data_IF_636320694367
#
_entry.id   IF_636320694367
#
_cell.length_a   1.000
_cell.length_b   1.000
_cell.length_c   1.000
_cell.angle_alpha   90.00
_cell.angle_beta   90.00
_cell.angle_gamma   90.00
#
_symmetry.space_group_name_H-M   'P 1'
#
loop_
_entity.id
_entity.type
_entity.pdbx_description
1 polymer ?
#
# COMPACT_ATOMS: atom_id res chain seq x y z
N UNK A 1 16.53 -19.12 45.94
CA UNK A 1 15.98 -20.87 45.30
C UNK A 1 15.07 -20.03 44.13
N UNK A 2 15.39 -20.78 42.93
CA UNK A 2 14.55 -20.71 41.25
C UNK A 2 13.51 -21.26 41.90
N UNK A 3 11.79 -20.54 41.47
CA UNK A 3 10.93 -20.81 41.04
C UNK A 3 10.87 -20.59 39.37
N UNK A 4 11.18 -21.69 38.45
CA UNK A 4 11.00 -21.75 37.16
C UNK A 4 9.31 -22.53 37.18
N UNK A 5 8.50 -21.73 36.41
CA UNK A 5 7.35 -22.38 35.97
C UNK A 5 6.30 -22.22 34.57
N UNK A 6 7.23 -23.42 33.74
CA UNK A 6 6.52 -23.81 32.43
C UNK A 6 5.52 -24.25 32.69
N UNK A 7 5.02 -23.30 31.66
CA UNK A 7 3.50 -23.98 31.45
C UNK A 7 3.36 -24.03 29.93
N UNK A 8 3.55 -25.44 29.62
CA UNK A 8 3.47 -25.74 28.31
C UNK A 8 1.33 -25.69 27.41
N UNK A 9 1.64 -25.07 26.28
CA UNK A 9 0.05 -25.75 25.42
C UNK A 9 0.14 -26.35 24.96
N UNK A 10 -1.09 -27.23 24.71
CA UNK A 10 -1.27 -28.10 23.60
C UNK A 10 -1.19 -27.45 21.91
N UNK A 11 -0.14 -28.66 21.46
CA UNK A 11 -0.70 -28.44 20.21
C UNK A 11 -1.87 -28.38 19.57
N UNK A 12 -2.90 -28.01 18.77
CA UNK A 12 -3.98 -28.59 18.09
C UNK A 12 -3.64 -28.65 16.56
N UNK A 13 -3.52 -29.87 16.15
CA UNK A 13 -3.57 -30.07 14.51
C UNK A 13 -4.55 -30.26 14.27
N UNK A 14 -4.77 -29.30 13.23
CA UNK A 14 -6.09 -29.19 12.29
C UNK A 14 -5.08 -29.32 10.69
N UNK A 15 -5.82 -30.63 10.73
CA UNK A 15 -5.49 -31.46 8.86
C UNK A 15 -6.60 -30.98 8.06
N UNK A 16 -6.46 -30.01 7.70
CA UNK A 16 -7.39 -30.19 6.04
C UNK A 16 -6.71 -31.06 5.29
N UNK A 17 -8.08 -32.16 4.83
CA UNK A 17 -8.20 -32.23 3.43
C UNK A 17 -8.90 -32.03 2.62
N UNK A 18 -7.62 -31.48 1.45
CA UNK A 18 -8.26 -31.17 0.16
C UNK A 18 -8.07 -31.84 -0.99
N UNK A 19 -9.62 -32.35 -0.77
CA UNK A 19 -9.85 -33.39 -1.98
C UNK A 19 -9.50 -32.93 -3.85
N UNK A 20 -8.59 -33.33 -3.99
CA UNK A 20 -8.28 -33.09 -5.83
C UNK A 20 -9.25 -33.70 -6.77
N UNK A 21 -9.94 -33.10 -7.58
CA UNK A 21 -10.40 -33.09 -8.66
C UNK A 21 -9.67 -33.37 -9.81
N UNK A 22 -9.16 -34.73 -9.89
CA UNK A 22 -8.63 -35.06 -11.03
C UNK A 22 -9.86 -35.25 -12.37
N UNK A 23 -9.64 -35.10 -13.07
CA UNK A 23 -10.03 -35.20 -14.31
C UNK A 23 -9.24 -35.17 -15.53
N UNK A 24 -8.63 -36.75 -15.63
CA UNK A 24 -7.72 -36.41 -16.51
C UNK A 24 -8.64 -36.81 -17.86
N UNK A 25 -7.13 -36.30 -19.05
CA UNK A 25 -7.88 -37.21 -20.27
C UNK A 25 -6.81 -36.43 -21.57
N UNK A 26 -5.32 -36.92 -21.04
CA UNK A 26 -4.29 -36.82 -22.46
C UNK A 26 -4.63 -37.49 -23.72
N UNK A 27 -4.65 -37.06 -24.87
CA UNK A 27 -3.42 -37.45 -26.18
C UNK A 27 -2.68 -36.84 -27.18
N UNK A 28 -1.21 -37.34 -27.46
CA UNK A 28 -0.38 -36.73 -27.93
C UNK A 28 -1.13 -36.82 -29.45
N UNK A 29 -0.65 -35.34 -30.34
CA UNK A 29 0.30 -35.70 -31.47
C UNK A 29 0.03 -34.27 -32.30
N UNK A 30 1.19 -33.82 -33.36
CA UNK A 30 1.78 -33.15 -33.86
C UNK A 30 1.33 -32.81 -35.16
N UNK A 31 0.97 -31.50 -35.75
CA UNK A 31 1.85 -30.51 -37.44
C UNK A 31 0.37 -30.50 -37.94
N UNK A 32 0.69 -29.48 -38.53
CA UNK A 32 -0.20 -28.83 -39.96
C UNK A 32 -0.72 -27.99 -39.92
N UNK A 33 -0.09 -27.30 -40.92
CA UNK A 33 -0.06 -26.11 -41.67
C UNK A 33 -1.56 -26.26 -42.91
N UNK A 34 -2.38 -25.51 -42.80
CA UNK A 34 -3.30 -25.22 -43.67
C UNK A 34 -4.53 -24.29 -43.37
N UNK A 35 -5.04 -23.24 -44.46
CA UNK A 35 -5.68 -22.56 -43.49
C UNK A 35 -6.90 -22.17 -44.52
N UNK A 36 -7.99 -21.12 -44.46
CA UNK A 36 -9.37 -20.50 -44.91
C UNK A 36 -10.42 -20.60 -44.09
N UNK A 37 -11.19 -19.68 -43.23
CA UNK A 37 -12.49 -18.92 -43.62
C UNK A 37 -13.01 -19.20 -44.43
N UNK A 38 -14.41 -19.16 -44.25
CA UNK A 38 -15.24 -18.90 -43.33
C UNK A 38 -16.31 -19.66 -43.10
N UNK A 39 -17.61 -19.01 -42.26
CA UNK A 39 -18.57 -18.84 -42.78
C UNK A 39 -19.82 -18.37 -40.91
N UNK A 40 -20.88 -18.25 -41.12
CA UNK A 40 -21.67 -17.22 -40.32
C UNK A 40 -22.51 -18.63 -40.05
N UNK A 41 -23.35 -18.49 -38.67
CA UNK A 41 -24.93 -18.38 -38.26
C UNK A 41 -24.96 -17.92 -36.54
N UNK A 42 -25.53 -16.72 -36.26
CA UNK A 42 -26.54 -17.03 -34.94
C UNK A 42 -27.86 -17.62 -35.22
N UNK A 43 -28.02 -18.08 -34.11
CA UNK A 43 -29.37 -16.79 -33.55
C UNK A 43 -29.01 -17.29 -31.90
N UNK A 44 -29.39 -17.07 -31.15
CA UNK A 44 -30.41 -16.21 -30.18
C UNK A 44 -31.14 -17.05 -29.17
N UNK A 45 -31.01 -16.37 -28.00
CA UNK A 45 -31.84 -16.16 -26.99
C UNK A 45 -31.99 -15.20 -25.62
N UNK A 46 -33.10 -14.81 -25.70
CA UNK A 46 -32.92 -13.03 -24.87
C UNK A 46 -33.63 -14.04 -23.39
N UNK A 47 -33.61 -12.99 -22.22
CA UNK A 47 -34.47 -12.67 -20.97
C UNK A 47 -33.84 -13.99 -19.49
N UNK A 48 -34.35 -12.98 -18.82
CA UNK A 48 -35.02 -12.01 -18.58
C UNK A 48 -34.62 -11.47 -16.88
N UNK A 49 -34.44 -10.02 -16.77
CA UNK A 49 -35.13 -8.72 -15.96
C UNK A 49 -36.30 -9.14 -14.64
N UNK A 50 -35.15 -8.98 -13.23
CA UNK A 50 -36.06 -9.20 -12.48
C UNK A 50 -35.54 -7.91 -11.37
N UNK A 51 -36.25 -7.07 -11.20
CA UNK A 51 -37.70 -6.91 -11.66
C UNK A 51 -38.28 -7.13 -10.11
N UNK A 52 -38.05 -6.67 -9.02
CA UNK A 52 -39.02 -6.09 -7.80
C UNK A 52 -38.79 -5.01 -7.17
N UNK A 53 -39.38 -4.26 -7.19
CA UNK A 53 -40.25 -2.94 -6.56
C UNK A 53 -41.45 -3.27 -5.40
N UNK A 54 -41.03 -1.94 -4.72
CA UNK A 54 -42.98 -1.57 -3.99
C UNK A 54 -42.61 -2.30 -2.59
N UNK A 55 -42.87 -1.62 -1.61
CA UNK A 55 -43.70 -0.24 -1.34
C UNK A 55 -42.98 0.00 0.53
N UNK A 56 -43.12 1.33 0.38
CA UNK A 56 -42.95 2.59 1.45
C UNK A 56 -44.00 1.74 3.17
N UNK A 57 -43.48 2.38 4.45
CA UNK A 57 -44.29 3.19 5.03
C UNK A 57 -43.17 3.72 5.97
N UNK A 58 -43.87 5.12 6.05
CA UNK A 58 -43.52 6.40 6.65
C UNK A 58 -43.26 6.45 7.98
N UNK A 59 -42.69 7.38 8.46
CA UNK A 59 -42.83 8.02 9.71
C UNK A 59 -41.55 8.34 10.49
N UNK A 60 -41.54 9.97 10.87
CA UNK A 60 -41.13 10.84 11.81
C UNK A 60 -39.72 11.15 11.53
N UNK A 61 -39.49 12.43 12.02
CA UNK A 61 -39.52 13.69 12.29
C UNK A 61 -38.51 14.64 12.13
N UNK A 62 -39.02 16.13 11.78
CA UNK A 62 -38.30 16.94 11.53
C UNK A 62 -38.30 17.73 13.08
N UNK A 63 -36.89 18.38 13.13
CA UNK A 63 -36.48 19.46 13.92
C UNK A 63 -36.02 20.58 13.69
N UNK A 64 -36.02 21.83 13.23
CA UNK A 64 -35.73 23.11 13.07
C UNK A 64 -35.16 23.36 14.41
N UNK A 65 -33.94 23.63 14.23
CA UNK A 65 -33.09 25.00 15.10
C UNK A 65 -31.87 25.59 13.94
N UNK A 66 -32.74 26.44 14.31
CA UNK A 66 -31.90 28.05 14.63
C UNK A 66 -30.82 28.45 13.94
N UNK A 67 -30.49 29.69 12.92
CA UNK A 67 -29.55 30.54 12.89
C UNK A 67 -28.53 31.04 14.14
N UNK A 68 -27.02 31.32 13.65
CA UNK A 68 -26.84 32.67 14.40
C UNK A 68 -26.05 32.72 13.09
N UNK A 69 -26.17 34.29 12.86
CA UNK A 69 -25.53 34.66 12.14
C UNK A 69 -24.38 36.03 13.57
N UNK A 70 -23.20 36.00 13.03
CA UNK A 70 -22.45 36.86 13.71
C UNK A 70 -21.22 36.86 12.27
N UNK A 71 -21.55 37.84 11.75
CA UNK A 71 -20.00 39.22 11.24
C UNK A 71 -19.00 38.98 11.33
N UNK A 72 -17.60 39.25 11.27
CA UNK A 72 -16.40 39.60 11.07
C UNK A 72 -16.04 39.95 9.93
N UNK A 73 -15.91 41.30 9.48
CA UNK A 73 -15.31 41.64 8.65
C UNK A 73 -14.15 42.10 9.10
N UNK A 74 -13.07 42.02 8.04
CA UNK A 74 -11.74 42.60 8.25
C UNK A 74 -10.74 42.44 7.15
N UNK A 75 -10.99 43.90 6.54
CA UNK A 75 -10.38 44.51 5.87
C UNK A 75 -8.75 44.18 5.89
N UNK A 76 -7.84 44.13 5.42
CA UNK A 76 -6.58 44.57 5.24
C UNK A 76 -5.99 44.74 3.73
N UNK A 77 -5.91 45.91 3.36
CA UNK A 77 -5.57 46.19 1.68
C UNK A 77 -3.86 45.97 1.95
N UNK A 78 -3.33 45.59 1.07
CA UNK A 78 -1.76 45.41 1.39
C UNK A 78 -1.17 45.45 -0.16
N UNK A 79 -1.15 46.58 -0.89
CA UNK A 79 -0.77 46.50 -2.02
C UNK A 79 0.70 47.24 -2.28
N UNK A 80 1.56 46.76 -3.24
CA UNK A 80 3.02 46.87 -3.16
C UNK A 80 3.77 46.52 -4.26
N UNK A 81 3.70 46.92 -5.42
CA UNK A 81 4.39 46.60 -6.40
C UNK A 81 6.06 45.90 -6.62
N UNK A 82 6.55 45.39 -7.34
CA UNK A 82 7.66 44.84 -7.52
C UNK A 82 8.94 45.86 -7.51
N UNK A 83 10.25 44.98 -7.74
CA UNK A 83 11.78 45.48 -8.43
C UNK A 83 12.55 44.41 -7.88
N UNK A 84 12.38 43.79 -9.34
CA UNK A 84 14.15 43.12 -9.27
C UNK A 84 15.51 43.53 -9.05
N UNK A 85 16.32 42.86 -8.35
CA UNK A 85 17.61 42.72 -8.66
C UNK A 85 18.14 41.56 -8.46
N UNK A 86 18.98 40.97 -9.35
CA UNK A 86 19.90 39.25 -9.12
C UNK A 86 20.88 39.72 -8.28
N UNK A 87 20.94 38.16 -7.53
CA UNK A 87 22.09 37.85 -7.29
C UNK A 87 22.24 35.65 -7.01
N UNK A 88 23.18 35.74 -7.91
CA UNK A 88 23.65 34.54 -8.69
C UNK A 88 24.12 33.97 -7.09
N UNK A 89 24.39 33.42 -6.41
CA UNK A 89 25.23 32.52 -5.89
C UNK A 89 24.61 31.08 -5.39
N UNK A 90 25.81 30.29 -5.41
CA UNK A 90 25.90 28.99 -5.11
C UNK A 90 25.96 28.95 -3.74
N UNK A 91 25.28 28.03 -3.04
CA UNK A 91 25.81 27.90 -1.77
C UNK A 91 24.58 26.92 -1.47
N UNK A 92 25.28 25.52 -0.90
CA UNK A 92 25.14 24.83 -0.38
C UNK A 92 23.69 24.55 0.46
N UNK A 93 22.54 23.51 0.07
CA UNK A 93 21.37 23.64 1.60
C UNK A 93 22.30 23.03 2.56
N UNK A 94 23.00 23.42 3.54
CA UNK A 94 22.79 23.08 4.65
C UNK A 94 21.99 22.59 5.02
N UNK A 95 21.06 21.14 4.80
CA UNK A 95 19.64 21.21 5.47
C UNK A 95 19.30 21.02 6.86
N UNK A 96 19.13 21.55 7.67
CA UNK A 96 19.47 22.11 9.42
C UNK A 96 18.58 20.34 9.54
N UNK A 97 19.56 19.43 10.03
CA UNK A 97 19.21 18.20 10.44
C UNK A 97 18.68 18.17 11.96
N UNK A 98 17.22 18.39 12.08
CA UNK A 98 16.75 18.30 13.59
C UNK A 98 17.40 16.86 13.97
N UNK A 99 17.68 16.53 15.12
CA UNK A 99 18.04 14.70 15.36
C UNK A 99 16.92 14.22 15.79
N UNK A 100 16.30 14.15 14.79
CA UNK A 100 15.15 13.03 14.63
C UNK A 100 16.05 11.63 13.53
N UNK A 101 15.62 10.61 13.89
CA UNK A 101 16.55 9.34 13.56
C UNK A 101 16.59 9.31 11.77
N UNK A 102 18.10 9.32 11.65
CA UNK A 102 18.47 9.14 10.23
C UNK A 102 17.42 8.44 9.30
N UNK A 103 16.54 9.08 8.38
CA UNK A 103 14.86 7.85 8.02
C UNK A 103 15.76 7.08 7.22
N UNK A 104 17.16 7.36 7.14
CA UNK A 104 17.76 6.24 5.78
C UNK A 104 18.01 7.08 4.42
N UNK A 105 18.61 6.56 3.48
CA UNK A 105 18.15 7.27 2.35
C UNK A 105 17.59 6.21 1.29
N UNK A 106 16.85 6.91 0.38
CA UNK A 106 16.07 6.39 -0.57
C UNK A 106 16.80 5.68 -1.69
N UNK A 107 16.44 4.82 -2.60
CA UNK A 107 17.36 3.89 -3.45
C UNK A 107 17.39 4.95 -4.70
N UNK A 108 18.40 4.76 -5.47
CA UNK A 108 18.67 5.40 -6.59
C UNK A 108 17.04 5.99 -7.64
N UNK A 109 17.28 7.01 -8.45
CA UNK A 109 16.08 6.86 -9.39
C UNK A 109 16.40 5.90 -10.53
N UNK A 110 14.94 4.80 -10.52
CA UNK A 110 14.98 3.82 -11.52
C UNK A 110 15.64 2.79 -11.02
N UNK A 111 15.99 2.66 -9.86
CA UNK A 111 16.12 1.20 -9.48
C UNK A 111 14.71 0.49 -9.06
N UNK A 112 15.36 -0.64 -8.80
CA UNK A 112 14.08 -1.42 -8.46
C UNK A 112 14.59 -2.63 -7.55
N UNK A 113 13.72 -3.20 -6.28
CA UNK A 113 13.58 -4.38 -5.90
C UNK A 113 13.90 -5.42 -6.39
N UNK A 114 14.63 -6.52 -6.11
CA UNK A 114 14.97 -7.54 -6.75
C UNK A 114 13.92 -8.61 -7.16
N UNK A 115 13.84 -9.15 -8.49
CA UNK A 115 12.44 -10.69 -7.93
C UNK A 115 12.92 -11.10 -7.22
N UNK A 116 11.29 -11.60 -6.83
CA UNK A 116 11.46 -12.87 -6.01
C UNK A 116 11.73 -12.11 -4.17
N UNK A 117 11.87 -11.23 -4.08
CA UNK A 117 12.88 -10.87 -2.18
C UNK A 117 11.34 -10.55 -1.79
N UNK A 118 9.92 -10.98 -2.25
CA UNK A 118 8.61 -11.23 -1.42
C UNK A 118 9.04 -12.17 -0.77
N UNK A 119 9.63 -13.30 -1.24
CA UNK A 119 9.79 -15.17 -0.17
C UNK A 119 11.07 -14.99 0.43
N UNK A 120 11.84 -13.54 0.81
CA UNK A 120 12.99 -13.54 1.05
C UNK A 120 13.29 -12.37 2.25
N UNK A 121 12.25 -11.73 2.34
CA UNK A 121 11.94 -10.94 3.19
C UNK A 121 12.87 -10.82 4.88
N UNK A 122 13.25 -9.67 5.24
CA UNK A 122 14.37 -9.83 6.83
C UNK A 122 13.78 -10.24 7.50
N UNK A 123 14.36 -11.67 8.55
CA UNK A 123 13.46 -11.51 9.85
C UNK A 123 13.34 -10.27 10.53
N UNK A 124 14.27 -9.11 10.07
CA UNK A 124 14.43 -7.54 11.20
C UNK A 124 14.39 -6.77 10.31
N UNK A 125 13.98 -5.36 10.25
CA UNK A 125 14.57 -4.21 9.79
C UNK A 125 15.07 -3.46 10.95
N UNK A 126 15.90 -2.82 11.27
CA UNK A 126 15.65 -1.39 12.18
C UNK A 126 14.74 -1.91 13.24
N UNK A 127 14.67 -2.78 14.14
CA UNK A 127 14.65 -3.06 15.56
C UNK A 127 13.03 -3.51 15.12
N UNK A 128 12.60 -3.54 13.73
CA UNK A 128 11.00 -4.13 13.76
C UNK A 128 10.91 -5.35 13.20
N UNK A 129 10.42 -6.45 13.97
CA UNK A 129 10.42 -7.83 14.17
C UNK A 129 9.53 -8.01 13.15
N UNK A 130 10.08 -9.39 12.32
CA UNK A 130 8.75 -10.26 11.40
C UNK A 130 7.94 -11.05 12.39
N UNK A 131 6.62 -10.62 12.09
CA UNK A 131 5.95 -11.59 12.72
C UNK A 131 5.81 -12.63 12.31
N UNK A 132 5.92 -14.38 13.35
CA UNK A 132 5.43 -15.53 12.87
C UNK A 132 4.41 -15.67 12.16
N UNK A 133 3.47 -16.36 11.27
CA UNK A 133 2.36 -16.41 10.81
C UNK A 133 1.57 -15.40 10.49
N UNK A 134 1.66 -14.37 9.78
CA UNK A 134 1.58 -13.14 9.77
C UNK A 134 0.21 -13.58 8.48
N UNK A 135 0.26 -14.65 8.05
CA UNK A 135 -1.07 -15.02 6.76
C UNK A 135 -0.33 -14.31 5.43
N UNK A 136 -1.07 -14.10 4.85
CA UNK A 136 -0.65 -13.61 3.24
C UNK A 136 0.23 -12.32 3.10
N UNK A 137 0.15 -11.40 4.21
CA UNK A 137 0.87 -10.41 4.06
C UNK A 137 2.00 -10.53 5.32
N UNK A 138 3.26 -10.22 4.98
CA UNK A 138 4.36 -9.51 6.24
C UNK A 138 4.05 -8.96 7.04
N UNK A 139 3.59 -9.34 8.47
CA UNK A 139 3.97 -8.40 9.78
C UNK A 139 4.83 -7.99 10.13
N UNK A 140 5.40 -6.75 10.34
CA UNK A 140 6.70 -6.59 11.15
C UNK A 140 6.34 -5.40 12.80
N UNK A 141 6.72 -5.96 13.54
CA UNK A 141 6.52 -5.42 14.94
C UNK A 141 7.34 -4.80 15.61
N UNK A 142 7.31 -3.23 16.29
CA UNK A 142 7.81 -2.42 17.12
C UNK A 142 7.10 -1.60 18.06
N UNK A 143 7.35 -2.16 19.22
CA UNK A 143 6.12 -1.37 20.47
C UNK A 143 5.10 -1.54 20.58
N UNK A 144 4.62 -2.36 19.87
CA UNK A 144 2.72 -2.45 19.94
C UNK A 144 2.64 -2.13 18.34
N UNK A 145 3.43 -1.16 17.50
CA UNK A 145 2.95 -0.70 16.61
C UNK A 145 3.36 -2.48 15.33
N UNK A 146 2.75 -1.79 14.08
CA UNK A 146 2.65 -2.69 13.31
C UNK A 146 2.55 -2.38 12.11
N UNK A 147 3.34 -2.63 10.97
CA UNK A 147 3.88 -2.32 9.25
C UNK A 147 3.09 -3.51 8.87
N UNK A 148 2.18 -3.41 7.92
CA UNK A 148 1.76 -4.77 7.30
C UNK A 148 2.94 -4.22 5.65
N UNK A 149 3.41 -5.65 5.42
CA UNK A 149 3.99 -5.81 3.79
C UNK A 149 3.12 -6.64 3.01
N UNK A 150 2.64 -6.48 1.99
CA UNK A 150 1.58 -7.23 1.06
C UNK A 150 2.14 -6.70 -0.42
N UNK A 151 2.61 -7.82 -1.56
CA UNK A 151 3.23 -7.75 -2.56
C UNK A 151 2.17 -7.66 -3.88
N UNK A 152 1.93 -6.95 -4.60
CA UNK A 152 1.14 -7.03 -5.59
C UNK A 152 2.04 -7.20 -7.07
N UNK A 153 1.87 -8.64 -7.56
CA UNK A 153 2.34 -9.14 -8.47
C UNK A 153 1.77 -8.45 -9.86
N UNK A 154 2.85 -8.13 -10.81
CA UNK A 154 2.58 -7.59 -12.09
C UNK A 154 1.71 -6.12 -12.08
N UNK A 155 1.82 -5.17 -11.02
CA UNK A 155 1.46 -4.19 -10.82
C UNK A 155 2.91 -3.34 -11.09
N UNK A 156 2.30 -1.88 -11.37
CA UNK A 156 3.30 -0.61 -11.89
C UNK A 156 2.99 0.36 -10.65
N UNK A 157 4.31 0.69 -10.38
CA UNK A 157 4.06 1.44 -9.17
C UNK A 157 3.38 3.13 -9.14
N UNK A 158 3.93 3.49 -10.50
CA UNK A 158 2.99 5.14 -11.19
C UNK A 158 1.72 4.95 -11.31
N UNK A 159 0.71 3.57 -11.12
CA UNK A 159 -0.22 3.52 -11.26
C UNK A 159 -0.83 3.37 -9.84
N UNK A 160 0.26 2.86 -8.84
CA UNK A 160 -0.40 2.90 -7.26
C UNK A 160 -0.23 4.49 -6.69
N UNK A 161 0.86 4.72 -6.71
CA UNK A 161 1.64 6.46 -6.65
C UNK A 161 0.40 7.42 -6.91
N UNK A 162 -0.37 7.18 -7.44
CA UNK A 162 -1.41 8.15 -8.07
C UNK A 162 -2.80 8.25 -6.77
N UNK A 163 -2.69 6.92 -6.00
CA UNK A 163 -3.54 6.72 -5.21
C UNK A 163 -3.40 7.25 -3.61
N UNK A 164 -2.67 8.06 -3.48
CA UNK A 164 -1.23 9.02 -2.51
C UNK A 164 -2.19 10.11 -2.44
N UNK A 165 -2.66 10.40 -1.62
CA UNK A 165 -3.66 12.01 -1.30
C UNK A 165 -2.51 12.97 -0.35
N UNK A 166 -2.34 12.57 0.07
CA UNK A 166 -1.43 13.74 0.69
C UNK A 166 0.54 12.89 1.21
N UNK A 167 0.96 14.06 1.60
CA UNK A 167 2.14 13.80 2.18
C UNK A 167 3.34 12.74 1.77
N UNK A 168 3.38 13.11 0.40
CA UNK A 168 4.44 12.14 -0.66
C UNK A 168 6.04 12.06 -0.61
N UNK A 169 6.35 10.99 0.67
CA UNK A 169 7.80 11.14 0.54
C UNK A 169 8.65 9.98 -0.03
N UNK A 170 9.71 10.72 -0.78
CA UNK A 170 10.41 9.64 -1.61
C UNK A 170 11.31 8.64 -0.59
N UNK A 171 10.90 7.19 -0.83
CA UNK A 171 11.13 5.88 0.01
C UNK A 171 11.94 4.87 -1.01
N UNK A 172 12.83 4.34 -0.71
CA UNK A 172 13.01 2.77 -1.09
C UNK A 172 13.21 2.93 -2.62
N UNK A 173 12.53 2.50 -3.37
CA UNK A 173 12.40 2.01 -4.58
C UNK A 173 10.96 2.66 -4.93
N UNK A 174 10.63 3.84 -4.52
CA UNK A 174 8.89 4.46 -4.82
C UNK A 174 8.76 5.48 -3.86
N UNK A 175 7.78 5.64 -3.76
CA UNK A 175 7.00 6.95 -2.52
C UNK A 175 6.20 6.20 -1.51
N UNK A 176 6.11 6.47 -0.92
CA UNK A 176 5.23 6.80 1.04
C UNK A 176 4.38 8.10 0.75
N UNK A 177 3.08 7.74 1.78
CA UNK A 177 1.98 9.30 2.05
C UNK A 177 1.05 8.66 2.50
N UNK A 178 0.04 9.19 2.54
CA UNK A 178 -1.25 9.00 3.31
C UNK A 178 -2.24 8.32 1.81
N UNK A 179 -2.94 7.58 2.04
CA UNK A 179 -3.64 6.54 1.18
C UNK A 179 -5.30 6.42 1.60
N UNK A 180 -6.46 7.59 1.22
CA UNK A 180 -7.70 7.33 1.42
C UNK A 180 -8.31 7.99 2.39
N UNK A 181 -7.12 7.66 3.64
CA UNK A 181 -7.32 8.82 4.93
C UNK A 181 -6.04 9.10 5.82
N UNK A 182 -6.01 10.21 6.56
CA UNK A 182 -5.43 10.54 6.93
C UNK A 182 -4.72 9.57 8.07
N UNK A 183 -5.18 8.81 8.30
CA UNK A 183 -4.75 7.98 9.08
C UNK A 183 -4.24 6.70 8.58
N UNK A 184 -4.20 6.45 7.39
CA UNK A 184 -3.45 5.61 6.90
C UNK A 184 -2.09 5.96 5.89
N UNK A 185 -0.98 5.68 6.50
CA UNK A 185 -0.11 5.49 5.61
C UNK A 185 0.17 4.82 4.87
N UNK A 186 0.51 4.77 3.76
CA UNK A 186 1.15 3.72 2.70
C UNK A 186 2.40 4.13 2.29
N UNK A 187 3.40 2.89 1.86
CA UNK A 187 4.51 3.26 0.74
C UNK A 187 4.36 1.96 -0.07
N UNK A 188 4.56 2.43 -1.69
CA UNK A 188 4.53 1.55 -3.03
C UNK A 188 6.12 1.38 -3.30
N UNK A 189 6.32 0.40 -3.30
CA UNK A 189 8.01 0.33 -3.77
C UNK A 189 7.99 -0.80 -5.20
N UNK A 190 8.82 0.07 -6.37
CA UNK A 190 8.43 -0.81 -7.24
C UNK A 190 9.56 -2.03 -6.76
N UNK A 191 9.32 -3.45 -7.81
CA UNK A 191 9.77 -4.40 -7.86
C UNK A 191 10.53 -4.95 -9.32
N UNK A 192 11.95 -5.83 -9.38
CA UNK A 192 11.23 -6.07 -10.99
C UNK A 192 9.81 -7.41 -11.37
N UNK A 193 9.58 -7.93 -10.22
CA UNK A 193 8.17 -8.60 -10.85
C UNK A 193 7.15 -7.75 -10.11
N UNK A 194 6.94 -6.62 -9.44
CA UNK A 194 6.00 -6.43 -9.30
C UNK A 194 5.75 -5.45 -8.25
N UNK A 195 4.62 -4.39 -7.51
CA UNK A 195 5.46 -4.02 -6.45
C UNK A 195 4.74 -4.65 -4.99
N UNK A 196 5.62 -3.78 -4.18
CA UNK A 196 5.42 -3.60 -2.43
C UNK A 196 4.67 -2.27 -2.09
N UNK A 197 3.47 -2.79 -1.16
CA UNK A 197 2.40 -2.16 -0.69
C UNK A 197 2.94 -2.78 1.09
N UNK A 198 3.28 -1.40 1.63
CA UNK A 198 3.40 -1.12 2.74
C UNK A 198 2.63 -0.08 2.97
N UNK A 199 1.83 -0.90 4.17
CA UNK A 199 0.53 -0.01 5.59
C UNK A 199 0.89 0.23 6.72
N UNK A 200 1.02 0.88 7.72
CA UNK A 200 1.00 1.50 8.44
C UNK A 200 -0.61 2.21 9.25
N UNK A 201 -0.94 2.40 10.52
CA UNK A 201 -1.79 3.28 10.86
C UNK A 201 -0.87 4.28 11.66
N UNK A 202 -1.16 5.77 10.79
CA UNK A 202 -0.74 6.92 11.39
C UNK A 202 -0.74 7.40 13.08
N UNK A 203 -1.79 7.08 13.70
CA UNK A 203 -1.78 6.69 15.41
C UNK A 203 -0.98 5.81 15.94
N UNK A 204 0.01 5.20 15.30
CA UNK A 204 1.04 3.74 16.26
C UNK A 204 2.18 4.28 15.35
N UNK A 205 2.37 4.47 14.42
CA UNK A 205 3.69 4.81 13.16
C UNK A 205 3.49 5.84 12.88
N UNK A 206 4.54 6.90 12.69
CA UNK A 206 4.89 8.22 12.06
C UNK A 206 5.44 7.58 10.42
N UNK A 207 5.08 8.56 9.40
CA UNK A 207 5.58 8.84 8.21
C UNK A 207 6.90 8.63 7.82
N UNK A 208 7.83 9.31 8.99
CA UNK A 208 9.57 9.16 9.14
C UNK A 208 9.48 7.65 9.30
N UNK A 209 8.69 7.27 10.57
CA UNK A 209 9.44 5.64 11.01
C UNK A 209 9.15 5.03 9.63
N UNK A 210 8.24 5.04 9.01
CA UNK A 210 7.36 4.37 7.95
C UNK A 210 8.49 4.06 6.57
N UNK A 211 8.98 5.19 6.43
CA UNK A 211 10.12 5.92 5.35
C UNK A 211 11.01 5.65 5.55
N UNK A 212 11.71 5.54 7.13
CA UNK A 212 12.90 4.58 7.81
C UNK A 212 13.20 3.19 7.41
N UNK A 213 11.91 2.68 7.92
CA UNK A 213 11.76 0.98 7.66
C UNK A 213 11.67 0.71 6.40
N UNK A 214 11.08 1.14 5.49
CA UNK A 214 10.88 1.42 4.13
C UNK A 214 12.00 1.43 3.25
N UNK A 215 13.16 2.53 3.89
CA UNK A 215 14.77 2.54 2.97
C UNK A 215 15.21 1.26 3.39
N UNK A 216 15.52 1.23 4.90
CA UNK A 216 16.48 -0.01 5.56
C UNK A 216 15.69 -1.47 4.81
N UNK A 217 14.56 -1.72 4.65
CA UNK A 217 13.67 -2.93 4.01
C UNK A 217 14.19 -3.10 2.65
N UNK A 218 14.79 -1.72 1.81
CA UNK A 218 15.42 -2.11 -0.06
C UNK A 218 16.66 -2.25 -0.29
N UNK A 219 17.05 -1.18 1.28
CA UNK A 219 18.59 -1.74 0.94
C UNK A 219 18.88 -3.22 1.28
N UNK A 220 17.61 -3.61 2.30
CA UNK A 220 18.65 -5.36 3.05
C UNK A 220 17.89 -6.22 1.73
N UNK A 221 16.73 -5.89 0.82
CA UNK A 221 16.66 -6.85 -0.12
C UNK A 221 17.03 -6.70 -1.28
N UNK A 222 17.73 -5.39 -1.57
CA UNK A 222 18.76 -5.50 -2.43
C UNK A 222 17.82 -5.14 -3.82
N UNK A 223 19.27 -3.97 -4.61
CA UNK A 223 18.19 -3.39 -5.74
C UNK A 223 19.00 -3.60 -7.49
N UNK A 224 18.53 -3.57 -8.73
CA UNK A 224 19.27 -3.42 -9.62
C UNK A 224 19.09 -2.11 -10.33
#
# INVERSE_FOLDING_TARGET
MKLTRTAGLPLAAVALSLSLAACGGGSDSPGGSGGSTPSASSPGSSQPLGGSTMTSSDGMTAMPTESMTESMTSTMTGEATPTDMMTSSDGATASSSAPGSALGTPAPEGAVIKAGASGSLPAEVKGWAKQSGSGPATIYSKNGALISISFLSGSKVDSLVSSLTAEQTRAGTGQCGQAGSADNLTCYLGAADGVYNLSADAGEVSLGDLVAFTNAMTEAAGTS
#
